data_IF_137831684027
#
_entry.id   IF_137831684027
#
_cell.length_a   1.000
_cell.length_b   1.000
_cell.length_c   1.000
_cell.angle_alpha   90.00
_cell.angle_beta   90.00
_cell.angle_gamma   90.00
#
_symmetry.space_group_name_H-M   'P 1'
#
loop_
_entity.id
_entity.type
_entity.pdbx_description
1 polymer ?
#
# COMPACT_ATOMS: atom_id res chain seq x y z
N UNK A 1 14.27 -9.86 6.64
CA UNK A 1 14.23 -9.91 4.78
C UNK A 1 12.94 -10.89 3.91
N UNK A 2 12.80 -11.93 4.00
CA UNK A 2 11.67 -12.92 3.28
C UNK A 2 10.61 -12.73 3.70
N UNK A 3 10.40 -12.89 5.25
CA UNK A 3 9.21 -12.12 6.41
C UNK A 3 8.42 -10.95 5.72
N UNK A 4 9.32 -9.91 5.64
CA UNK A 4 8.66 -8.80 5.35
C UNK A 4 8.60 -8.57 3.78
N UNK A 5 9.16 -9.58 3.02
CA UNK A 5 8.87 -9.29 1.69
C UNK A 5 7.36 -10.43 1.76
N UNK A 6 7.37 -11.65 1.81
CA UNK A 6 5.75 -11.87 2.68
C UNK A 6 4.77 -10.99 2.86
N UNK A 7 4.79 -9.72 3.67
CA UNK A 7 4.28 -8.73 3.87
C UNK A 7 3.56 -7.93 2.72
N UNK A 8 4.54 -7.76 1.78
CA UNK A 8 4.11 -7.07 0.77
C UNK A 8 3.96 -7.33 -0.53
N UNK A 9 4.57 -8.96 -0.70
CA UNK A 9 4.03 -9.82 -1.78
C UNK A 9 2.75 -9.56 -2.63
N UNK A 10 1.69 -9.81 -1.73
CA UNK A 10 0.61 -9.60 -2.04
C UNK A 10 0.26 -8.46 -2.98
N UNK A 11 0.43 -7.28 -2.60
CA UNK A 11 0.19 -5.85 -3.31
C UNK A 11 0.95 -6.08 -4.35
N UNK A 12 2.55 -6.08 -4.64
CA UNK A 12 3.34 -6.35 -5.82
C UNK A 12 2.84 -7.27 -6.84
N UNK A 13 2.28 -7.84 -6.29
CA UNK A 13 1.81 -8.88 -7.47
C UNK A 13 0.24 -8.80 -7.85
N UNK A 14 -0.86 -8.04 -6.83
CA UNK A 14 -1.45 -7.11 -7.53
C UNK A 14 -1.30 -6.00 -8.32
N UNK A 15 -0.31 -5.53 -8.22
CA UNK A 15 -0.36 -4.16 -9.02
C UNK A 15 0.74 -4.70 -10.26
N UNK A 16 1.14 -5.89 -10.34
CA UNK A 16 1.83 -6.16 -11.65
C UNK A 16 0.53 -7.21 -12.50
N UNK A 17 -0.39 -8.13 -11.92
CA UNK A 17 -1.16 -9.34 -12.17
C UNK A 17 -2.20 -8.92 -11.42
N UNK A 18 -3.77 -8.35 -11.54
CA UNK A 18 -5.24 -8.36 -10.46
C UNK A 18 -5.42 -9.87 -10.10
N UNK A 19 -5.52 -10.35 -10.98
CA UNK A 19 -6.04 -11.69 -11.03
C UNK A 19 -4.66 -13.27 -10.75
N UNK A 20 -3.93 -12.56 -9.86
CA UNK A 20 -2.81 -13.45 -9.41
C UNK A 20 -2.91 -13.71 -8.16
N UNK A 21 -3.06 -14.48 -7.41
CA UNK A 21 -3.82 -14.75 -6.27
C UNK A 21 -2.31 -16.04 -5.35
N UNK A 22 -1.61 -15.12 -4.74
CA UNK A 22 -0.34 -15.79 -4.28
C UNK A 22 -0.71 -16.76 -2.87
N UNK A 23 -1.86 -16.57 -2.25
CA UNK A 23 -2.43 -17.17 -1.30
C UNK A 23 -2.95 -18.82 -1.44
N UNK A 24 -3.34 -18.35 -2.83
CA UNK A 24 -3.74 -20.28 -3.40
C UNK A 24 -2.48 -21.12 -3.69
N UNK A 25 -3.19 -21.81 -2.84
CA UNK A 25 -2.17 -23.73 -2.62
C UNK A 25 -1.06 -23.72 -4.19
N UNK A 26 -2.20 -23.52 -5.25
CA UNK A 26 -2.19 -23.95 -6.47
C UNK A 26 -0.86 -22.62 -7.37
N UNK A 27 -0.69 -21.55 -6.17
CA UNK A 27 0.31 -20.67 -6.79
C UNK A 27 1.35 -20.26 -6.41
N UNK A 28 2.00 -21.43 -5.37
CA UNK A 28 3.08 -21.30 -4.49
C UNK A 28 3.67 -22.75 -3.75
N UNK A 29 5.23 -22.60 -3.42
CA UNK A 29 5.47 -23.91 -3.35
C UNK A 29 6.28 -23.62 -2.22
N UNK A 30 5.91 -24.36 -0.38
CA UNK A 30 6.81 -24.05 0.55
C UNK A 30 7.36 -25.27 1.22
N UNK A 31 8.56 -25.10 0.80
CA UNK A 31 9.96 -26.54 0.28
C UNK A 31 11.24 -26.13 1.55
N UNK A 32 11.10 -24.86 0.92
CA UNK A 32 12.33 -24.24 1.55
C UNK A 32 12.61 -23.23 2.93
N UNK A 33 13.37 -22.97 3.97
CA UNK A 33 13.11 -22.00 4.83
C UNK A 33 12.48 -20.91 4.47
N UNK A 34 13.70 -20.23 3.14
CA UNK A 34 13.21 -18.95 2.59
C UNK A 34 11.40 -18.70 2.07
N UNK A 35 10.97 -19.40 1.82
CA UNK A 35 9.26 -19.85 1.55
C UNK A 35 8.37 -20.10 2.58
N UNK A 36 9.32 -20.74 3.84
CA UNK A 36 7.97 -20.82 4.78
C UNK A 36 8.00 -19.05 5.12
N UNK A 37 9.20 -18.93 5.12
CA UNK A 37 9.18 -16.84 5.80
C UNK A 37 7.92 -16.19 4.67
N UNK A 38 8.58 -16.51 3.41
CA UNK A 38 7.30 -15.63 2.40
C UNK A 38 5.85 -15.93 3.12
N UNK A 39 5.70 -17.41 2.98
CA UNK A 39 4.70 -17.68 2.92
C UNK A 39 3.62 -17.22 4.85
N UNK A 40 4.79 -16.79 5.89
CA UNK A 40 4.39 -16.74 7.03
C UNK A 40 4.42 -15.16 7.02
N UNK A 41 4.63 -14.67 6.01
CA UNK A 41 4.56 -13.28 5.95
C UNK A 41 3.35 -12.87 5.31
N UNK A 42 3.04 -13.66 4.14
CA UNK A 42 1.88 -13.80 3.29
C UNK A 42 0.37 -13.86 4.14
N UNK A 43 0.95 -15.03 4.92
CA UNK A 43 -0.36 -14.83 6.03
C UNK A 43 -0.59 -13.24 6.97
N UNK A 44 0.48 -13.38 7.58
CA UNK A 44 0.08 -12.07 8.57
C UNK A 44 -0.03 -10.62 7.95
N UNK A 45 0.45 -10.45 6.69
CA UNK A 45 -0.37 -9.25 5.84
C UNK A 45 -1.97 -9.51 6.06
N UNK A 46 -2.56 -10.56 5.09
CA UNK A 46 -4.02 -10.99 5.47
C UNK A 46 -4.37 -10.83 6.70
N UNK A 47 -3.96 -10.83 7.67
CA UNK A 47 -4.23 -11.18 9.10
C UNK A 47 -4.37 -9.14 9.72
N UNK A 48 -3.35 -8.64 9.85
CA UNK A 48 -3.09 -7.31 9.94
C UNK A 48 -3.87 -6.69 8.89
N UNK A 49 -4.07 -7.02 7.68
CA UNK A 49 -5.21 -6.41 7.02
C UNK A 49 -6.57 -6.20 7.58
N UNK A 50 -7.25 -7.47 8.06
CA UNK A 50 -8.24 -8.17 8.72
C UNK A 50 -7.72 -6.98 9.96
N UNK A 51 -7.29 -7.09 10.73
CA UNK A 51 -7.33 -6.08 12.04
C UNK A 51 -6.85 -4.66 11.67
N UNK A 52 -6.33 -4.34 10.76
CA UNK A 52 -6.11 -2.78 10.74
C UNK A 52 -7.93 -2.63 9.89
N UNK A 53 -8.40 -2.78 9.00
CA UNK A 53 -9.44 -2.54 8.74
C UNK A 53 -11.33 -2.77 9.40
N UNK A 54 -10.60 -3.15 10.66
CA UNK A 54 -12.06 -3.28 12.05
C UNK A 54 -10.91 -2.39 13.29
N UNK A 55 -10.34 -1.78 12.67
CA UNK A 55 -9.81 -0.76 14.32
C UNK A 55 -10.54 0.30 14.31
N UNK A 56 -10.64 0.77 15.20
CA UNK A 56 -11.58 2.44 15.62
C UNK A 56 -10.52 3.45 14.84
N UNK A 57 -9.43 3.39 14.46
CA UNK A 57 -8.81 4.38 13.89
C UNK A 57 -9.17 4.26 12.33
N UNK A 58 -8.94 3.14 11.83
CA UNK A 58 -9.30 2.90 10.44
C UNK A 58 -10.94 3.06 10.03
N UNK A 59 -11.61 3.18 10.70
CA UNK A 59 -13.63 3.23 11.20
C UNK A 59 -13.71 4.97 10.65
N UNK A 60 -13.32 5.38 11.80
CA UNK A 60 -13.07 6.92 12.53
C UNK A 60 -12.13 7.76 11.27
N UNK A 61 -11.45 7.22 10.69
CA UNK A 61 -10.54 8.49 9.57
C UNK A 61 -10.97 8.32 8.10
N UNK A 62 -11.73 6.76 8.14
CA UNK A 62 -12.30 6.69 6.84
C UNK A 62 -13.64 7.49 6.28
N UNK A 63 -14.01 7.19 7.88
CA UNK A 63 -15.52 8.15 7.48
C UNK A 63 -14.89 9.83 7.54
N UNK A 64 -14.48 10.29 8.37
CA UNK A 64 -13.70 11.85 8.73
C UNK A 64 -13.33 12.38 6.69
N UNK A 65 -12.32 11.00 6.05
CA UNK A 65 -11.94 11.57 4.76
C UNK A 65 -13.05 11.64 3.90
N UNK A 66 -13.68 10.61 3.83
CA UNK A 66 -15.11 10.00 3.12
C UNK A 66 -16.58 11.36 3.24
N UNK A 67 -16.72 12.27 4.37
CA UNK A 67 -16.74 13.45 4.61
C UNK A 67 -16.68 14.58 3.66
N UNK A 68 -15.24 14.73 3.95
CA UNK A 68 -14.77 15.99 3.33
C UNK A 68 -14.46 15.52 1.61
N UNK A 69 -14.31 14.34 1.39
CA UNK A 69 -14.29 13.97 -0.49
C UNK A 69 -15.94 14.68 -1.06
N UNK A 70 -16.83 14.33 -0.34
CA UNK A 70 -18.21 14.62 -0.35
C UNK A 70 -18.55 16.27 -0.23
N UNK A 71 -17.51 16.76 0.38
CA UNK A 71 -17.63 18.37 0.54
C UNK A 71 -17.10 19.06 -0.66
N UNK A 72 -16.56 18.41 -1.85
CA UNK A 72 -15.78 18.79 -2.23
C UNK A 72 -16.50 19.05 -3.57
N UNK A 73 -17.19 18.38 -3.62
CA UNK A 73 -18.64 18.18 -4.89
C UNK A 73 -18.16 18.09 -6.23
N UNK A 74 -17.54 17.17 -5.94
CA UNK A 74 -16.49 16.61 -7.31
C UNK A 74 -17.17 15.45 -8.26
N UNK A 75 -18.02 15.76 -9.31
CA UNK A 75 -18.93 14.63 -9.86
C UNK A 75 -18.07 13.58 -10.09
N UNK A 76 -16.95 13.48 -10.52
CA UNK A 76 -16.53 12.13 -10.83
C UNK A 76 -16.25 10.75 -9.77
N UNK A 77 -16.17 12.11 -8.38
CA UNK A 77 -16.04 11.20 -7.23
C UNK A 77 -17.39 11.22 -6.56
N UNK A 78 -18.10 10.92 -6.75
CA UNK A 78 -19.41 10.77 -5.99
C UNK A 78 -20.03 9.57 -5.77
N UNK A 79 -19.68 8.65 -6.96
CA UNK A 79 -20.08 6.95 -6.91
C UNK A 79 -18.89 6.22 -6.55
N UNK A 80 -17.93 6.26 -5.58
CA UNK A 80 -16.50 6.10 -5.47
C UNK A 80 -15.97 6.67 -4.38
N UNK A 81 -16.73 7.35 -3.33
CA UNK A 81 -16.09 7.87 -1.92
C UNK A 81 -15.89 7.22 -0.96
N UNK A 82 -16.38 6.18 -0.80
CA UNK A 82 -15.99 4.95 -0.17
C UNK A 82 -14.03 4.54 -0.44
N UNK A 83 -14.56 4.04 -1.64
CA UNK A 83 -13.12 3.47 -1.80
C UNK A 83 -12.47 4.72 -2.11
N UNK A 84 -12.05 5.86 -2.60
CA UNK A 84 -11.28 6.58 -2.72
C UNK A 84 -10.97 7.40 -0.67
N UNK A 85 -11.81 7.41 0.08
CA UNK A 85 -11.33 7.39 1.19
C UNK A 85 -10.23 6.26 1.68
N UNK A 86 -10.70 5.14 1.95
CA UNK A 86 -9.92 4.28 2.62
C UNK A 86 -8.23 4.16 1.29
N UNK A 87 -8.43 4.37 0.27
CA UNK A 87 -7.15 4.35 -0.74
C UNK A 87 -6.35 5.65 0.05
N UNK A 88 -7.20 7.06 0.26
CA UNK A 88 -6.18 8.28 0.62
C UNK A 88 -6.33 8.19 2.03
N UNK A 89 -6.79 7.23 2.54
CA UNK A 89 -6.27 6.95 4.06
C UNK A 89 -5.10 6.22 4.40
N UNK A 90 -4.95 4.83 3.38
CA UNK A 90 -3.66 4.39 3.10
C UNK A 90 -2.55 5.15 2.65
N UNK A 91 -2.60 6.09 2.02
CA UNK A 91 -1.62 6.98 1.01
C UNK A 91 -1.29 8.11 2.50
N UNK A 92 -2.16 8.39 3.15
CA UNK A 92 -1.73 9.39 4.25
C UNK A 92 -1.00 8.89 5.28
N UNK A 93 -1.37 7.68 5.48
CA UNK A 93 -0.86 6.86 6.69
C UNK A 93 1.12 6.59 5.98
N UNK A 94 0.64 6.06 5.12
CA UNK A 94 2.36 5.76 4.21
C UNK A 94 3.03 7.31 5.00
N UNK A 95 2.57 8.48 4.40
CA UNK A 95 3.31 10.04 4.62
C UNK A 95 3.31 10.15 5.82
N UNK A 96 2.39 9.71 6.62
CA UNK A 96 3.04 10.27 8.23
C UNK A 96 3.64 9.58 8.47
N UNK A 97 3.84 8.39 8.73
CA UNK A 97 4.75 7.16 9.22
C UNK A 97 6.10 7.73 8.15
N UNK A 98 6.42 7.96 7.34
CA UNK A 98 7.52 8.31 6.55
C UNK A 98 7.97 9.22 6.74
N UNK A 99 7.47 10.24 7.49
CA UNK A 99 8.03 11.70 8.04
C UNK A 99 7.87 11.64 9.61
N UNK A 100 7.27 10.59 10.04
CA UNK A 100 7.63 10.59 11.56
C UNK A 100 8.98 9.58 12.30
N UNK A 101 9.03 8.41 11.18
CA UNK A 101 9.73 7.03 11.17
C UNK A 101 10.53 6.84 9.91
N UNK A 102 11.54 8.00 9.32
CA UNK A 102 12.23 7.64 8.34
C UNK A 102 13.09 6.57 8.07
N UNK A 103 13.69 6.02 8.93
CA UNK A 103 14.30 4.73 9.43
C UNK A 103 14.22 3.28 9.17
N UNK A 104 12.12 3.56 8.98
CA UNK A 104 11.03 2.29 8.52
C UNK A 104 11.97 1.62 6.81
N UNK A 105 11.90 3.14 6.58
CA UNK A 105 11.85 3.15 5.15
C UNK A 105 13.54 2.94 4.35
N UNK A 106 14.71 3.28 4.95
CA UNK A 106 15.95 2.38 4.91
C UNK A 106 15.97 0.84 5.60
N UNK A 107 14.95 0.62 6.60
CA UNK A 107 14.93 -0.49 7.03
C UNK A 107 14.40 -1.63 5.94
N UNK A 108 13.48 -0.86 5.44
CA UNK A 108 12.33 -1.34 4.19
C UNK A 108 13.04 -2.06 2.77
N UNK A 109 13.85 -0.81 2.85
CA UNK A 109 13.94 -0.93 1.44
C UNK A 109 15.62 -2.17 1.45
N UNK A 110 16.70 -1.94 2.78
CA UNK A 110 17.82 -2.73 2.81
C UNK A 110 17.40 -4.44 2.89
N UNK A 111 15.87 -4.69 3.65
CA UNK A 111 15.20 -6.36 3.64
C UNK A 111 15.21 -5.95 2.10
N UNK A 112 14.70 -5.82 1.06
CA UNK A 112 14.54 -5.81 -0.18
C UNK A 112 15.60 -6.08 -0.94
N UNK A 113 16.89 -5.59 -0.37
CA UNK A 113 18.03 -5.47 -1.55
C UNK A 113 18.71 -6.72 -0.96
N UNK A 114 18.68 -7.48 0.12
CA UNK A 114 19.01 -8.39 0.36
C UNK A 114 18.09 -9.76 -0.02
N UNK A 115 17.25 -9.68 -0.63
CA UNK A 115 16.56 -10.88 -1.40
C UNK A 115 16.93 -11.09 -2.86
N UNK A 116 17.38 -12.59 -2.38
CA UNK A 116 17.63 -13.92 -3.62
C UNK A 116 16.23 -13.82 -4.20
N UNK A 117 16.09 -13.10 -5.41
CA UNK A 117 15.09 -13.55 -6.49
C UNK A 117 15.25 -14.93 -6.79
N UNK A 118 16.00 -16.03 -6.46
CA UNK A 118 16.06 -17.30 -7.44
C UNK A 118 15.17 -17.67 -6.12
N UNK A 119 15.32 -17.75 -4.84
CA UNK A 119 14.34 -18.32 -4.07
C UNK A 119 12.82 -17.60 -4.18
N UNK A 120 12.75 -16.11 -4.23
CA UNK A 120 11.56 -15.90 -4.59
C UNK A 120 10.63 -17.13 -6.01
N UNK A 121 11.56 -16.98 -7.15
CA UNK A 121 11.34 -17.42 -8.25
C UNK A 121 10.77 -19.02 -8.55
N UNK A 122 11.81 -19.61 -7.22
CA UNK A 122 10.69 -21.21 -6.76
C UNK A 122 9.81 -21.19 -5.58
N UNK A 123 9.01 -20.01 -5.12
CA UNK A 123 8.37 -20.24 -4.26
C UNK A 123 6.78 -19.51 -5.58
N UNK A 124 6.96 -18.67 -6.28
CA UNK A 124 6.24 -18.48 -7.11
C UNK A 124 6.03 -19.98 -8.00
N UNK A 125 4.50 -20.45 -8.16
CA UNK A 125 3.94 -21.35 -9.19
C UNK A 125 2.22 -21.04 -9.74
N UNK A 126 2.82 -21.76 -11.02
CA UNK A 126 1.42 -21.98 -11.65
C UNK A 126 0.88 -21.03 -12.78
N UNK A 127 2.68 -20.32 -12.95
CA UNK A 127 2.57 -19.46 -13.88
C UNK A 127 3.76 -19.40 -15.03
N UNK A 128 4.00 -19.47 -16.03
CA UNK A 128 4.70 -19.51 -17.52
C UNK A 128 5.67 -18.54 -17.11
N UNK A 129 6.87 -18.80 -17.52
CA UNK A 129 8.60 -18.35 -17.41
C UNK A 129 8.33 -16.53 -17.85
N UNK A 130 7.73 -16.52 -18.41
CA UNK A 130 7.17 -15.21 -19.40
C UNK A 130 6.68 -14.12 -17.86
N UNK A 131 5.57 -14.51 -17.50
CA UNK A 131 5.00 -14.08 -16.26
C UNK A 131 6.07 -13.75 -15.02
N UNK A 132 6.65 -14.95 -14.76
CA UNK A 132 7.60 -14.62 -13.93
C UNK A 132 8.83 -14.01 -13.88
N UNK A 133 9.28 -13.91 -15.39
CA UNK A 133 10.20 -12.71 -15.35
C UNK A 133 10.18 -11.40 -15.62
N UNK A 134 9.02 -10.85 -16.02
CA UNK A 134 7.81 -9.63 -16.23
C UNK A 134 7.70 -9.12 -14.40
N UNK A 135 7.14 -10.19 -13.67
CA UNK A 135 7.30 -9.46 -12.35
C UNK A 135 8.85 -9.64 -11.79
N UNK A 136 9.42 -10.40 -11.92
CA UNK A 136 10.67 -9.94 -11.41
C UNK A 136 11.79 -8.95 -12.05
N UNK A 137 11.53 -8.17 -13.24
CA UNK A 137 11.81 -7.05 -14.39
C UNK A 137 11.03 -5.69 -13.05
N UNK A 138 9.68 -6.13 -12.90
CA UNK A 138 8.80 -4.72 -12.06
C UNK A 138 9.44 -4.69 -10.56
N UNK A 139 9.43 -5.92 -10.12
CA UNK A 139 9.75 -5.91 -8.35
C UNK A 139 11.66 -4.85 -8.29
N UNK A 140 12.34 -5.67 -9.68
CA UNK A 140 13.68 -4.75 -9.45
C UNK A 140 13.60 -3.34 -9.70
N UNK A 141 12.59 -3.00 -10.48
CA UNK A 141 12.43 -1.80 -10.27
C UNK A 141 11.71 -0.97 -9.32
N UNK A 142 11.03 -1.88 -8.79
CA UNK A 142 10.41 -1.45 -7.39
C UNK A 142 11.25 -1.24 -6.70
N UNK A 143 12.12 -2.22 -6.20
CA UNK A 143 13.44 -1.80 -5.43
C UNK A 143 14.42 -1.01 -5.67
N UNK A 144 14.85 -0.90 -6.84
CA UNK A 144 16.20 0.11 -7.20
C UNK A 144 15.24 1.67 -7.49
N UNK A 145 14.15 1.78 -7.62
CA UNK A 145 13.55 3.25 -7.80
C UNK A 145 13.28 4.01 -6.75
N UNK A 146 12.94 3.17 -5.70
CA UNK A 146 12.89 3.27 -4.50
C UNK A 146 11.78 4.20 -3.71
N UNK A 147 10.32 4.13 -4.97
CA UNK A 147 9.51 5.20 -4.93
C UNK A 147 9.33 5.86 -3.39
N UNK A 148 9.01 5.12 -2.44
CA UNK A 148 8.54 5.35 -1.14
C UNK A 148 9.28 6.51 -0.55
N UNK A 149 10.23 7.03 -0.88
CA UNK A 149 10.91 8.34 -0.38
C UNK A 149 10.62 9.34 -1.42
N UNK A 150 9.77 9.62 -2.02
CA UNK A 150 8.73 10.18 -2.89
C UNK A 150 7.23 10.81 -2.03
N UNK A 151 6.94 9.68 -1.23
CA UNK A 151 5.88 9.79 -0.53
C UNK A 151 5.37 10.69 0.48
N UNK A 152 6.28 12.03 0.13
CA UNK A 152 6.56 12.73 1.48
C UNK A 152 5.64 14.06 1.38
N UNK A 153 4.90 14.55 0.31
CA UNK A 153 3.93 15.50 0.40
C UNK A 153 3.13 15.38 -0.27
N UNK A 154 1.82 16.86 -0.23
CA UNK A 154 0.59 16.35 -0.58
C UNK A 154 0.72 16.31 -2.18
N UNK A 155 1.57 16.82 -3.03
CA UNK A 155 0.96 16.53 -4.32
C UNK A 155 2.02 14.95 -4.38
N UNK A 156 2.30 14.16 -3.82
CA UNK A 156 2.74 13.25 -4.29
C UNK A 156 1.23 12.38 -4.28
N UNK A 157 0.91 12.52 -3.07
CA UNK A 157 -0.47 11.80 -2.80
C UNK A 157 -1.33 12.56 -3.82
N UNK A 158 -1.53 13.65 -4.28
CA UNK A 158 -2.32 13.53 -5.22
C UNK A 158 -2.25 13.04 -6.60
N UNK A 159 -0.93 13.08 -7.01
CA UNK A 159 -0.04 11.98 -8.17
C UNK A 159 -0.80 10.60 -7.84
N UNK A 160 -0.72 9.95 -6.89
CA UNK A 160 -0.61 8.45 -6.91
C UNK A 160 -2.57 8.13 -6.72
N UNK A 161 -3.63 9.01 -5.90
CA UNK A 161 -4.14 9.11 -6.38
C UNK A 161 -4.74 9.62 -7.60
N UNK A 162 -4.28 10.18 -8.49
CA UNK A 162 -4.38 10.21 -10.02
C UNK A 162 -4.23 9.09 -10.83
N UNK A 163 -2.85 8.60 -10.17
CA UNK A 163 -2.96 7.06 -10.76
C UNK A 163 -3.78 6.06 -10.28
N UNK A 164 -4.41 5.84 -9.27
CA UNK A 164 -5.63 5.06 -8.98
C UNK A 164 -6.62 5.31 -9.55
N UNK A 165 -7.39 7.03 -9.88
CA UNK A 165 -8.65 7.20 -10.94
C UNK A 165 -8.12 6.80 -12.72
N UNK A 166 -7.00 6.70 -12.98
CA UNK A 166 -7.23 6.47 -14.38
C UNK A 166 -6.43 4.78 -14.46
N UNK A 167 -6.29 4.03 -13.21
CA UNK A 167 -6.59 2.39 -13.57
C UNK A 167 -7.78 2.17 -13.52
N UNK A 168 -9.30 2.84 -12.89
CA UNK A 168 -10.18 2.65 -12.61
C UNK A 168 -10.98 3.57 -13.78
N UNK A 169 -10.47 4.41 -14.96
CA UNK A 169 -11.24 4.67 -16.00
C UNK A 169 -11.95 6.16 -15.80
N UNK A 170 -11.66 6.49 -14.39
CA UNK A 170 -11.80 8.18 -13.92
C UNK A 170 -11.18 8.88 -14.25
N UNK A 171 -11.61 10.48 -14.40
CA UNK A 171 -11.45 11.54 -14.67
C UNK A 171 -10.04 11.94 -13.26
N UNK A 172 -9.44 12.92 -13.66
CA UNK A 172 -8.18 13.07 -12.68
C UNK A 172 -8.15 14.28 -11.74
N UNK A 173 -7.44 14.62 -10.68
CA UNK A 173 -7.72 16.03 -10.50
C UNK A 173 -6.10 16.44 -11.65
N UNK A 174 -7.00 17.53 -12.35
CA UNK A 174 -6.30 18.08 -13.22
C UNK A 174 -6.52 19.93 -13.22
N UNK A 175 -7.75 20.18 -13.17
CA UNK A 175 -8.02 21.73 -12.26
C UNK A 175 -7.81 22.10 -11.27
N UNK A 176 -7.10 23.58 -11.28
CA UNK A 176 -6.72 24.19 -10.45
C UNK A 176 -7.16 24.51 -9.13
N UNK A 177 -8.73 24.49 -9.65
CA UNK A 177 -9.55 24.52 -8.18
C UNK A 177 -9.83 23.26 -7.66
N UNK A 178 -9.87 22.23 -8.25
CA UNK A 178 -9.94 21.11 -7.76
C UNK A 178 -8.73 20.45 -6.72
N UNK A 179 -7.80 20.80 -8.04
CA UNK A 179 -6.37 20.63 -6.96
C UNK A 179 -6.18 21.34 -5.69
N UNK A 180 -6.76 22.54 -5.51
CA UNK A 180 -6.92 23.29 -3.76
C UNK A 180 -7.51 22.55 -2.73
N UNK A 181 -8.52 22.05 -3.68
CA UNK A 181 -9.49 21.27 -2.76
C UNK A 181 -8.94 20.15 -2.24
N UNK A 182 -8.75 19.49 -2.93
CA UNK A 182 -7.98 17.73 -2.32
C UNK A 182 -6.92 17.92 -1.51
N UNK A 183 -5.78 19.09 -1.67
CA UNK A 183 -4.82 19.53 -1.39
C UNK A 183 -5.33 19.09 0.41
N UNK A 184 -6.58 20.81 0.37
CA UNK A 184 -6.60 21.11 2.03
C UNK A 184 -7.68 19.58 2.40
N UNK A 185 -8.42 18.79 1.59
CA UNK A 185 -8.49 17.60 2.26
C UNK A 185 -7.27 16.44 2.61
N UNK A 186 -6.50 16.56 1.95
CA UNK A 186 -5.28 15.85 2.44
C UNK A 186 -4.87 16.34 3.78
N UNK A 187 -4.02 17.62 3.38
CA UNK A 187 -3.48 18.64 4.92
C UNK A 187 -4.27 18.04 5.88
N UNK A 188 -5.72 18.25 6.44
CA UNK A 188 -6.62 18.57 6.98
C UNK A 188 -6.67 16.83 7.66
N UNK A 189 -6.88 15.86 6.75
CA UNK A 189 -6.69 14.55 7.56
C UNK A 189 -5.24 14.67 7.40
N UNK A 190 -4.07 14.58 7.24
CA UNK A 190 -2.76 14.17 7.35
C UNK A 190 -3.06 15.06 9.57
N UNK A 191 -3.36 16.17 9.24
CA UNK A 191 -3.32 16.39 10.31
C UNK A 191 -3.89 15.66 11.83
N UNK A 192 -5.38 15.50 11.45
CA UNK A 192 -6.13 14.37 12.25
C UNK A 192 -5.09 13.22 12.43
N UNK A 193 -4.59 12.57 11.47
CA UNK A 193 -3.88 11.49 11.36
C UNK A 193 -2.65 11.67 12.80
N UNK A 194 -2.07 12.72 12.22
CA UNK A 194 -0.96 12.73 13.10
C UNK A 194 -1.02 13.12 14.68
N UNK A 195 -2.40 13.73 14.86
CA UNK A 195 -2.97 14.50 16.45
C UNK A 195 -3.40 12.38 16.85
N UNK A 196 -3.72 11.29 15.90
CA UNK A 196 -4.30 9.96 16.76
C UNK A 196 -3.17 9.06 15.87
N UNK A 197 -1.84 9.42 16.07
CA UNK A 197 -0.48 8.88 16.07
C UNK A 197 -0.14 7.72 16.96
N UNK A 198 -0.62 7.85 17.93
CA UNK A 198 -0.27 7.33 19.07
C UNK A 198 -1.14 5.90 18.96
N UNK A 199 -2.67 5.50 18.67
CA UNK A 199 -3.66 4.71 18.10
C UNK A 199 -3.18 3.71 16.76
N UNK A 200 -2.62 4.30 15.82
CA UNK A 200 -2.00 3.82 14.84
C UNK A 200 -0.85 2.38 15.28
N UNK A 201 0.03 3.44 16.13
CA UNK A 201 1.68 3.29 16.84
C UNK A 201 0.64 2.16 17.55
N UNK A 202 0.05 1.69 18.39
CA UNK A 202 -0.42 0.68 19.10
C UNK A 202 -0.89 -0.11 18.15
N UNK A 203 -1.77 0.04 17.36
CA UNK A 203 -2.30 -0.85 16.14
C UNK A 203 -1.09 -1.89 15.63
N UNK A 204 -0.15 -0.91 15.34
CA UNK A 204 1.40 -1.86 14.71
C UNK A 204 2.23 -2.39 16.08
N UNK A 205 2.25 -1.68 17.45
CA UNK A 205 2.95 -2.19 18.10
C UNK A 205 2.36 -4.02 18.72
N UNK A 206 0.89 -3.89 18.74
CA UNK A 206 0.37 -5.10 19.71
C UNK A 206 0.35 -5.67 18.94
N UNK A 207 0.18 -5.81 17.73
CA UNK A 207 0.58 -7.18 16.44
C UNK A 207 1.39 -7.79 16.08
N UNK A 208 2.72 -6.74 16.62
CA UNK A 208 4.10 -7.65 16.34
C UNK A 208 4.21 -7.13 14.94
N UNK A 209 4.11 -5.75 14.25
CA UNK A 209 4.67 -5.11 13.02
C UNK A 209 6.25 -5.10 13.19
#
# INVERSE_FOLDING_TARGET
>A
PYHNLGLILPDLLGIYSRHFKIYDPDNHVVDSFESRQLMAGILKHFELDSIFHQSEFFLKHTTLIRYSLEELEITFLASKQHFLAHILLELIIDKVIIQRESQILENFYNDLDHIDQIKVKAFIKGKDEQFVNGFFEFFERFRTKRYLYSYTSEDAVIFLMNKVLERINLSIFNHEADLMKIRQCIIRSSQNIENDYDDLKAIRENENF
#
